data_IF_036219725324
#
_entry.id   IF_036219725324
#
_cell.length_a   1.000
_cell.length_b   1.000
_cell.length_c   1.000
_cell.angle_alpha   90.00
_cell.angle_beta   90.00
_cell.angle_gamma   90.00
#
_symmetry.space_group_name_H-M   'P 1'
#
loop_
_entity.id
_entity.type
_entity.pdbx_description
1 polymer ?
#
# COMPACT_ATOMS: atom_id res chain seq x y z
N UNK A 1 51.86 -21.29 37.61
CA UNK A 1 53.26 -22.74 37.71
C UNK A 1 52.99 -22.63 35.96
N UNK A 2 54.18 -22.61 35.72
CA UNK A 2 54.76 -22.53 33.99
C UNK A 2 53.97 -23.16 33.07
N UNK A 3 53.68 -23.02 31.75
CA UNK A 3 54.34 -23.58 30.37
C UNK A 3 54.39 -22.44 29.13
N UNK A 4 55.17 -22.05 29.10
CA UNK A 4 55.98 -21.29 27.47
C UNK A 4 56.17 -22.12 26.44
N UNK A 5 55.37 -22.32 25.39
CA UNK A 5 55.78 -22.97 24.00
C UNK A 5 56.36 -22.22 22.82
N UNK A 6 57.59 -21.84 22.86
CA UNK A 6 57.67 -21.24 21.41
C UNK A 6 57.64 -22.14 20.15
N UNK A 7 56.91 -21.22 19.03
CA UNK A 7 56.77 -21.67 17.56
C UNK A 7 57.81 -21.05 16.39
N UNK A 8 58.67 -21.89 16.13
CA UNK A 8 59.67 -21.31 14.87
C UNK A 8 58.77 -20.79 13.70
N UNK A 9 59.83 -19.17 13.30
CA UNK A 9 59.02 -19.03 12.13
C UNK A 9 59.46 -19.87 11.05
N UNK A 10 58.89 -20.57 10.49
CA UNK A 10 59.49 -21.27 8.89
C UNK A 10 58.86 -20.23 7.60
N UNK A 11 59.50 -19.45 6.94
CA UNK A 11 59.31 -18.67 5.83
C UNK A 11 59.06 -18.90 4.65
N UNK A 12 58.19 -19.49 3.75
CA UNK A 12 57.90 -19.65 2.77
C UNK A 12 57.78 -18.53 2.03
N UNK A 13 58.33 -19.35 0.31
CA UNK A 13 58.15 -17.97 -0.30
C UNK A 13 57.02 -17.60 -1.35
N UNK A 14 56.51 -16.46 -0.99
CA UNK A 14 55.18 -15.95 -2.13
C UNK A 14 55.67 -16.24 -3.90
N UNK A 15 54.67 -17.05 -4.14
CA UNK A 15 54.59 -17.20 -5.70
C UNK A 15 53.31 -16.56 -5.86
N UNK A 16 53.59 -15.29 -6.83
CA UNK A 16 52.85 -14.33 -7.16
C UNK A 16 51.60 -15.53 -8.59
N UNK A 17 50.46 -15.69 -8.15
CA UNK A 17 49.17 -15.88 -8.73
C UNK A 17 48.82 -14.93 -9.45
N UNK A 18 48.98 -14.80 -10.59
CA UNK A 18 48.23 -14.13 -11.52
C UNK A 18 46.68 -14.63 -11.68
N UNK A 19 45.64 -13.74 -11.29
CA UNK A 19 44.56 -13.95 -11.54
C UNK A 19 44.14 -13.55 -12.54
N UNK A 20 43.96 -14.42 -13.34
CA UNK A 20 42.87 -14.42 -14.63
C UNK A 20 41.74 -13.65 -14.42
N UNK A 21 41.10 -12.55 -15.24
CA UNK A 21 39.99 -12.27 -14.93
C UNK A 21 39.28 -13.30 -15.19
N UNK A 22 37.96 -13.59 -14.32
CA UNK A 22 36.77 -14.36 -14.37
C UNK A 22 35.66 -14.17 -15.41
N UNK A 23 35.32 -14.89 -16.35
CA UNK A 23 34.74 -14.39 -17.31
C UNK A 23 33.30 -13.71 -16.16
N UNK A 24 32.98 -12.36 -16.53
CA UNK A 24 31.55 -11.75 -16.33
C UNK A 24 30.37 -12.53 -16.32
N UNK A 25 29.63 -13.26 -15.32
CA UNK A 25 28.48 -14.04 -15.34
C UNK A 25 27.53 -12.67 -15.70
N UNK A 26 27.29 -12.54 -17.09
CA UNK A 26 26.29 -11.78 -17.01
C UNK A 26 24.89 -12.53 -16.96
N UNK A 27 24.36 -12.13 -16.24
CA UNK A 27 22.76 -12.77 -16.08
C UNK A 27 22.10 -12.00 -17.06
N UNK A 28 22.03 -13.43 -17.60
CA UNK A 28 20.45 -13.72 -18.95
C UNK A 28 19.34 -13.36 -18.74
N UNK A 29 18.88 -11.87 -18.65
CA UNK A 29 17.77 -11.59 -18.61
C UNK A 29 16.36 -12.39 -18.76
N UNK A 30 16.14 -13.26 -17.78
CA UNK A 30 14.47 -14.74 -18.21
C UNK A 30 13.97 -13.79 -19.51
N UNK A 31 13.85 -14.89 -19.88
CA UNK A 31 12.90 -14.95 -21.37
C UNK A 31 11.29 -14.25 -20.85
N UNK A 32 11.10 -13.55 -22.11
CA UNK A 32 10.30 -13.07 -22.32
C UNK A 32 9.19 -14.33 -22.01
N UNK A 33 8.02 -13.69 -21.36
CA UNK A 33 6.83 -14.46 -20.84
C UNK A 33 6.15 -14.70 -21.79
N UNK A 34 6.07 -16.00 -22.43
CA UNK A 34 5.65 -16.39 -24.02
C UNK A 34 4.13 -15.63 -23.85
N UNK A 35 3.54 -14.83 -24.72
CA UNK A 35 2.16 -14.53 -24.92
C UNK A 35 1.23 -15.57 -24.93
N UNK A 36 0.86 -15.68 -23.66
CA UNK A 36 -0.36 -16.92 -23.80
C UNK A 36 -1.38 -16.44 -24.72
N UNK A 37 -1.79 -17.29 -25.66
CA UNK A 37 -2.37 -17.31 -26.35
C UNK A 37 -4.04 -17.02 -25.21
N UNK A 38 -5.03 -15.96 -25.82
CA UNK A 38 -6.18 -15.57 -24.95
C UNK A 38 -7.06 -17.23 -24.30
N UNK A 39 -6.69 -17.06 -23.58
CA UNK A 39 -7.94 -18.70 -23.18
C UNK A 39 -9.48 -18.11 -23.41
N UNK A 40 -10.18 -19.17 -24.53
CA UNK A 40 -11.14 -18.90 -24.88
C UNK A 40 -12.05 -20.25 -23.83
N UNK A 41 -12.67 -18.89 -22.66
CA UNK A 41 -13.78 -19.87 -21.68
C UNK A 41 -15.17 -19.29 -21.95
N UNK A 42 -16.08 -19.77 -22.17
CA UNK A 42 -17.53 -19.76 -22.44
C UNK A 42 -18.37 -18.92 -21.25
N UNK A 43 -18.74 -17.50 -21.49
CA UNK A 43 -19.46 -16.95 -20.37
C UNK A 43 -18.28 -15.57 -19.59
N UNK A 44 -17.12 -15.70 -20.26
CA UNK A 44 -16.20 -15.05 -20.34
C UNK A 44 -15.97 -13.63 -21.57
N UNK A 45 -15.87 -12.45 -21.33
CA UNK A 45 -14.86 -11.69 -22.42
C UNK A 45 -13.56 -11.02 -21.55
N UNK A 46 -12.97 -11.32 -22.89
CA UNK A 46 -11.33 -11.03 -23.09
C UNK A 46 -11.51 -9.73 -23.35
N UNK A 47 -10.75 -8.93 -22.00
CA UNK A 47 -10.34 -7.53 -22.55
C UNK A 47 -9.16 -7.02 -23.07
N UNK A 48 -8.10 -7.76 -22.42
CA UNK A 48 -6.95 -7.50 -22.87
C UNK A 48 -5.83 -8.32 -22.39
N UNK A 49 -4.08 -8.41 -22.88
CA UNK A 49 -3.52 -9.22 -21.90
C UNK A 49 -2.00 -8.02 -22.26
N UNK A 50 -1.46 -8.08 -21.23
CA UNK A 50 -0.34 -7.19 -20.94
C UNK A 50 1.00 -7.77 -20.27
N UNK A 51 2.18 -8.58 -20.48
CA UNK A 51 2.93 -8.83 -19.73
C UNK A 51 2.97 -10.04 -19.01
N UNK A 52 1.67 -10.79 -19.84
CA UNK A 52 1.01 -11.82 -19.46
C UNK A 52 0.31 -12.18 -17.94
N UNK A 53 -0.16 -11.13 -17.86
CA UNK A 53 -1.67 -10.83 -17.08
C UNK A 53 -2.66 -10.43 -18.06
N UNK A 54 -3.67 -11.15 -18.36
CA UNK A 54 -4.40 -11.34 -18.60
C UNK A 54 -5.84 -10.74 -18.06
N UNK A 55 -6.81 -10.15 -18.26
CA UNK A 55 -8.09 -9.60 -18.22
C UNK A 55 -9.18 -9.74 -19.04
N UNK A 56 -10.00 -10.60 -17.69
CA UNK A 56 -11.66 -10.97 -18.40
C UNK A 56 -12.31 -10.38 -17.26
N UNK A 57 -14.23 -10.25 -17.75
CA UNK A 57 -14.91 -9.84 -17.56
C UNK A 57 -15.69 -10.95 -17.51
N UNK A 58 -16.18 -11.33 -15.99
CA UNK A 58 -17.22 -12.53 -15.82
C UNK A 58 -18.86 -12.01 -16.26
N UNK A 59 -18.78 -12.81 -17.68
CA UNK A 59 -20.38 -11.86 -18.35
C UNK A 59 -21.53 -11.86 -17.33
N UNK A 60 -22.21 -12.70 -16.55
CA UNK A 60 -23.53 -13.18 -15.82
C UNK A 60 -23.41 -11.83 -15.01
N UNK A 61 -22.02 -11.16 -14.22
CA UNK A 61 -22.80 -10.20 -13.17
C UNK A 61 -21.38 -9.06 -13.04
N UNK A 62 -20.02 -9.41 -13.78
CA UNK A 62 -19.36 -8.15 -14.35
C UNK A 62 -18.14 -8.48 -13.60
N UNK A 63 -17.75 -9.40 -12.69
CA UNK A 63 -16.85 -9.34 -12.45
C UNK A 63 -15.44 -9.51 -13.00
N UNK A 64 -14.64 -8.40 -13.15
CA UNK A 64 -13.19 -8.70 -13.71
C UNK A 64 -12.13 -9.19 -12.79
N UNK A 65 -11.57 -10.10 -13.64
CA UNK A 65 -11.04 -11.56 -13.60
C UNK A 65 -9.36 -11.37 -14.28
N UNK A 66 -8.74 -11.08 -12.84
CA UNK A 66 -6.85 -10.89 -13.56
C UNK A 66 -6.32 -12.12 -13.52
N UNK A 67 -5.48 -12.84 -14.68
CA UNK A 67 -5.02 -14.11 -14.25
C UNK A 67 -3.43 -14.07 -14.69
N UNK A 68 -2.70 -14.45 -14.07
CA UNK A 68 -1.41 -15.01 -14.19
C UNK A 68 -0.84 -16.47 -13.63
N UNK A 69 -0.13 -16.99 -15.23
CA UNK A 69 -0.08 -18.41 -14.56
C UNK A 69 1.32 -18.20 -14.11
N UNK A 70 1.69 -18.83 -13.46
CA UNK A 70 2.97 -19.11 -12.72
C UNK A 70 3.33 -20.03 -12.47
N UNK A 71 4.48 -21.00 -12.86
CA UNK A 71 3.91 -22.36 -12.56
C UNK A 71 5.88 -22.70 -12.02
N UNK A 72 6.40 -21.22 -11.64
CA UNK A 72 7.76 -21.17 -10.88
C UNK A 72 7.82 -22.08 -9.68
N UNK A 73 6.67 -22.07 -8.72
CA UNK A 73 6.48 -22.30 -7.62
C UNK A 73 5.03 -23.07 -7.52
N UNK A 74 4.84 -24.30 -6.52
CA UNK A 74 3.50 -24.77 -6.59
C UNK A 74 2.27 -24.53 -5.61
N UNK A 75 2.05 -23.03 -5.44
CA UNK A 75 1.33 -22.38 -5.05
C UNK A 75 0.58 -21.41 -5.70
N UNK A 76 -0.66 -20.58 -5.36
CA UNK A 76 -1.45 -19.60 -5.64
C UNK A 76 -1.86 -19.31 -5.23
N UNK A 77 -1.71 -17.48 -5.27
CA UNK A 77 -2.77 -16.55 -4.60
C UNK A 77 -3.50 -16.24 -5.39
N UNK A 78 -4.76 -16.16 -4.43
CA UNK A 78 -6.24 -15.71 -4.64
C UNK A 78 -6.63 -14.46 -3.99
N UNK A 79 -6.60 -13.27 -4.81
CA UNK A 79 -7.44 -12.22 -4.00
C UNK A 79 -8.40 -11.63 -4.33
N UNK A 80 -9.78 -11.17 -3.91
CA UNK A 80 -10.65 -10.50 -4.15
C UNK A 80 -10.12 -8.93 -3.79
N UNK A 81 -10.28 -8.10 -4.39
CA UNK A 81 -10.28 -6.49 -4.42
C UNK A 81 -11.19 -5.58 -4.33
N UNK A 82 -11.90 -4.92 -3.52
CA UNK A 82 -13.20 -4.73 -3.66
C UNK A 82 -13.16 -3.31 -3.72
N UNK A 83 -13.35 -2.57 -4.52
CA UNK A 83 -13.54 -1.39 -4.87
C UNK A 83 -14.03 -0.14 -4.14
N UNK A 84 -14.12 -0.96 -3.24
CA UNK A 84 -14.48 0.17 -1.36
C UNK A 84 -13.33 0.17 -0.42
N UNK A 85 -13.36 1.91 0.09
CA UNK A 85 -12.61 2.01 0.75
C UNK A 85 -12.79 2.99 1.71
N UNK A 86 -12.12 3.18 2.83
CA UNK A 86 -12.74 4.56 3.89
C UNK A 86 -13.30 5.93 2.73
N UNK A 87 -12.44 5.72 1.65
CA UNK A 87 -13.06 6.86 0.89
C UNK A 87 -14.78 7.21 0.37
N UNK A 88 -15.49 6.03 0.51
CA UNK A 88 -16.51 5.19 0.60
C UNK A 88 -18.01 6.47 1.89
N UNK A 89 -16.74 6.11 2.91
CA UNK A 89 -17.48 6.14 4.23
C UNK A 89 -18.21 7.58 4.07
N UNK A 90 -19.09 8.07 5.39
CA UNK A 90 -19.42 9.03 5.58
C UNK A 90 -19.80 9.95 7.06
N UNK A 91 -19.45 10.69 7.54
CA UNK A 91 -19.46 11.21 8.43
C UNK A 91 -20.86 10.56 9.59
N UNK A 92 -20.18 10.30 10.64
CA UNK A 92 -21.11 9.27 11.43
C UNK A 92 -20.81 7.63 11.19
N UNK A 93 -20.20 7.02 10.62
CA UNK A 93 -19.98 6.00 10.06
C UNK A 93 -18.28 5.66 9.77
N UNK A 94 -17.48 6.81 10.02
CA UNK A 94 -16.31 6.26 9.40
C UNK A 94 -15.59 5.02 10.29
N UNK A 95 -14.57 4.69 9.62
CA UNK A 95 -14.17 2.77 9.90
C UNK A 95 -15.35 1.78 9.93
N UNK A 96 -16.55 2.05 9.15
CA UNK A 96 -17.12 1.07 8.93
C UNK A 96 -16.37 -0.13 7.84
N UNK A 97 -15.91 0.15 6.48
CA UNK A 97 -15.09 -0.62 5.93
C UNK A 97 -14.33 -1.16 6.53
N UNK A 98 -13.68 -0.96 7.73
CA UNK A 98 -12.17 -1.85 8.37
C UNK A 98 -12.68 -2.25 9.15
N UNK A 99 -14.00 -1.93 10.09
CA UNK A 99 -14.82 -2.89 10.70
C UNK A 99 -15.43 -4.04 10.28
N UNK A 100 -16.24 -4.03 9.26
CA UNK A 100 -16.54 -4.67 8.09
C UNK A 100 -15.66 -6.36 7.72
N UNK A 101 -14.17 -5.01 7.60
CA UNK A 101 -12.69 -6.15 7.36
C UNK A 101 -12.71 -7.24 8.07
N UNK A 102 -13.12 -6.80 9.49
CA UNK A 102 -12.85 -7.95 10.67
C UNK A 102 -14.06 -8.66 10.91
N UNK A 103 -15.34 -7.94 10.65
CA UNK A 103 -16.61 -8.84 10.47
C UNK A 103 -16.89 -10.13 9.32
N UNK A 104 -15.78 -9.78 8.09
CA UNK A 104 -15.85 -10.91 7.16
C UNK A 104 -14.77 -12.12 7.57
N UNK A 105 -13.99 -11.74 8.38
CA UNK A 105 -13.89 -13.39 9.09
C UNK A 105 -14.98 -14.68 10.30
N UNK A 106 -15.83 -13.19 10.41
CA UNK A 106 -17.08 -14.12 11.50
C UNK A 106 -17.73 -15.78 11.22
N UNK A 107 -18.12 -15.72 9.78
CA UNK A 107 -18.41 -16.70 8.93
C UNK A 107 -19.93 -15.92 8.72
N UNK A 108 -20.33 -17.47 7.43
CA UNK A 108 -21.54 -17.27 7.00
C UNK A 108 -22.13 -18.51 7.57
N UNK A 109 -23.54 -19.27 6.72
CA UNK A 109 -24.01 -20.06 7.00
C UNK A 109 -23.66 -21.50 6.60
N UNK A 110 -22.58 -21.42 5.72
CA UNK A 110 -22.19 -22.31 4.96
C UNK A 110 -20.49 -22.62 5.72
N UNK A 111 -19.94 -21.86 6.01
CA UNK A 111 -18.43 -21.73 6.39
C UNK A 111 -18.42 -20.82 8.11
N UNK A 112 -18.48 -21.86 9.06
CA UNK A 112 -18.34 -21.25 10.52
C UNK A 112 -18.11 -22.22 11.31
N UNK A 113 -17.66 -21.79 12.61
CA UNK A 113 -16.74 -22.38 13.21
C UNK A 113 -17.38 -22.94 14.30
N UNK A 114 -18.71 -23.38 13.92
CA UNK A 114 -19.14 -24.59 14.59
C UNK A 114 -19.67 -25.39 13.71
N UNK A 115 -19.75 -25.42 12.44
CA UNK A 115 -19.45 -25.97 11.14
C UNK A 115 -18.08 -26.92 11.75
N UNK A 116 -16.81 -26.18 12.08
CA UNK A 116 -15.65 -26.66 11.24
C UNK A 116 -14.80 -26.76 10.72
N UNK A 117 -15.64 -25.47 10.36
CA UNK A 117 -15.18 -24.98 8.67
C UNK A 117 -14.80 -23.79 8.52
N UNK A 118 -14.89 -22.76 9.62
CA UNK A 118 -14.37 -21.42 9.11
C UNK A 118 -13.38 -21.07 8.40
N UNK A 119 -13.30 -19.96 7.98
CA UNK A 119 -12.39 -19.46 7.04
C UNK A 119 -10.69 -20.13 7.67
N UNK A 120 -10.32 -19.29 9.08
CA UNK A 120 -9.19 -20.08 9.78
C UNK A 120 -8.99 -21.65 10.45
N UNK A 121 -9.95 -22.11 10.45
CA UNK A 121 -10.22 -23.61 10.33
C UNK A 121 -9.33 -24.54 9.13
N UNK A 122 -9.80 -23.54 8.20
CA UNK A 122 -9.74 -24.37 6.79
C UNK A 122 -8.40 -23.95 6.21
N UNK A 123 -8.03 -22.89 6.27
CA UNK A 123 -6.71 -22.05 5.77
C UNK A 123 -5.51 -22.68 6.97
N UNK A 124 -5.81 -22.44 7.93
CA UNK A 124 -4.66 -22.70 9.03
C UNK A 124 -4.05 -24.25 8.91
N UNK A 125 -5.07 -25.19 8.54
CA UNK A 125 -5.25 -27.00 8.49
C UNK A 125 -4.07 -27.21 7.29
N UNK A 126 -4.10 -26.44 6.07
CA UNK A 126 -3.51 -26.27 4.55
C UNK A 126 -1.82 -25.48 4.66
N UNK A 127 -1.80 -24.47 5.52
CA UNK A 127 -0.29 -24.18 5.78
C UNK A 127 -0.56 -22.56 5.17
N UNK A 128 -1.57 -22.20 4.46
CA UNK A 128 -2.44 -21.14 3.33
C UNK A 128 -1.85 -20.04 4.76
N UNK A 129 -1.16 -19.00 3.70
CA UNK A 129 -1.16 -17.53 4.74
C UNK A 129 -1.90 -16.55 4.44
N UNK A 130 -2.83 -16.29 4.82
CA UNK A 130 -3.90 -15.18 4.57
C UNK A 130 -4.04 -13.86 5.34
N UNK A 131 -5.06 -13.17 4.90
CA UNK A 131 -4.90 -11.69 5.41
C UNK A 131 -6.08 -10.97 5.08
N UNK A 132 -6.23 -9.70 5.24
CA UNK A 132 -7.33 -8.64 4.45
C UNK A 132 -6.79 -7.44 4.73
N UNK A 133 -7.05 -6.66 4.08
CA UNK A 133 -6.34 -4.99 4.40
C UNK A 133 -7.62 -3.71 3.70
N UNK A 134 -7.76 -3.05 4.45
CA UNK A 134 -8.25 -1.78 4.06
C UNK A 134 -7.43 -0.43 4.03
N UNK A 135 -7.75 0.17 3.00
CA UNK A 135 -7.46 1.06 2.81
C UNK A 135 -7.88 2.43 1.87
N UNK A 136 -7.73 3.68 1.93
CA UNK A 136 -8.67 4.95 1.04
C UNK A 136 -9.51 4.37 0.25
N UNK A 137 -9.15 3.66 -0.79
CA UNK A 137 -9.60 3.38 -1.93
C UNK A 137 -10.37 1.95 -2.55
N UNK A 138 -9.86 0.95 -1.35
CA UNK A 138 -9.53 -0.72 -1.50
C UNK A 138 -9.68 -1.03 -0.33
N UNK A 139 -10.81 -2.37 -0.32
CA UNK A 139 -10.67 -3.40 0.72
C UNK A 139 -10.46 -4.75 -0.16
N UNK A 140 -9.38 -5.55 0.18
CA UNK A 140 -8.94 -6.86 -0.14
C UNK A 140 -8.72 -7.94 0.64
N UNK A 141 -8.97 -9.12 0.19
CA UNK A 141 -8.96 -10.41 0.86
C UNK A 141 -8.11 -11.27 0.44
N UNK A 142 -7.12 -12.22 0.35
CA UNK A 142 -6.47 -12.98 0.03
C UNK A 142 -5.93 -14.23 0.80
N UNK A 143 -5.29 -15.26 -0.16
CA UNK A 143 -4.80 -15.91 0.21
C UNK A 143 -3.98 -16.36 -0.30
N UNK A 144 -2.73 -17.19 -0.27
CA UNK A 144 -1.65 -18.19 -0.85
C UNK A 144 -1.22 -19.47 -0.42
N UNK A 145 -1.93 -19.90 -1.04
CA UNK A 145 -1.79 -21.95 -0.70
C UNK A 145 -1.56 -22.33 -1.86
N UNK A 146 -1.24 -23.89 -1.33
CA UNK A 146 -1.24 -25.45 -2.49
C UNK A 146 -2.37 -25.23 -3.51
N UNK A 147 -2.60 -25.52 -4.55
CA UNK A 147 -3.48 -25.19 -5.72
C UNK A 147 -4.21 -26.73 -5.61
N UNK A 148 -4.11 -27.45 -4.98
CA UNK A 148 -5.20 -28.25 -4.23
C UNK A 148 -6.22 -27.80 -3.37
N UNK A 149 -5.99 -26.92 -2.56
CA UNK A 149 -6.62 -26.39 -1.61
C UNK A 149 -7.33 -24.81 -2.42
N UNK A 150 -7.17 -24.59 -3.51
CA UNK A 150 -7.85 -23.49 -3.88
C UNK A 150 -9.25 -23.40 -4.48
N UNK A 151 -9.89 -24.36 -4.17
CA UNK A 151 -11.26 -24.33 -4.65
C UNK A 151 -12.17 -24.37 -3.23
N UNK A 152 -11.70 -24.63 -2.57
CA UNK A 152 -12.17 -24.29 -1.00
C UNK A 152 -11.95 -23.20 -0.51
N UNK A 153 -11.00 -22.46 -1.10
CA UNK A 153 -10.74 -21.04 -0.82
C UNK A 153 -11.87 -19.39 -1.21
N UNK A 154 -11.54 -20.62 -3.15
CA UNK A 154 -12.60 -19.30 -3.88
C UNK A 154 -14.10 -19.63 -3.33
N UNK A 155 -13.99 -20.94 -3.04
CA UNK A 155 -15.82 -21.31 -2.44
C UNK A 155 -15.96 -19.87 -1.28
N UNK A 156 -15.25 -19.78 -0.28
CA UNK A 156 -15.50 -19.16 0.96
C UNK A 156 -15.43 -17.87 0.39
N UNK A 157 -14.24 -17.33 -0.29
CA UNK A 157 -14.32 -15.62 -0.71
C UNK A 157 -15.84 -15.81 -1.18
N UNK A 158 -16.37 -16.49 -2.43
CA UNK A 158 -17.76 -15.99 -3.04
C UNK A 158 -18.64 -16.00 -2.39
N UNK A 159 -18.45 -17.10 -0.79
CA UNK A 159 -19.77 -17.30 -0.07
C UNK A 159 -19.91 -16.40 0.27
N UNK A 160 -18.98 -15.27 1.49
CA UNK A 160 -18.65 -14.85 1.89
C UNK A 160 -18.99 -12.69 1.35
N UNK A 161 -18.87 -12.70 -0.17
CA UNK A 161 -19.22 -12.05 -0.79
C UNK A 161 -20.82 -11.37 -0.18
N UNK A 162 -21.62 -12.21 -0.46
CA UNK A 162 -23.29 -12.17 -0.44
C UNK A 162 -23.60 -12.73 1.38
N UNK A 163 -23.43 -13.55 1.42
CA UNK A 163 -23.74 -14.30 3.06
C UNK A 163 -23.34 -14.12 3.87
N UNK A 164 -22.65 -12.82 4.39
CA UNK A 164 -21.99 -12.97 5.31
C UNK A 164 -22.99 -12.85 6.68
N UNK A 165 -22.44 -13.39 7.77
CA UNK A 165 -23.17 -12.73 8.93
C UNK A 165 -22.88 -11.56 9.39
N UNK A 166 -23.31 -10.47 9.35
CA UNK A 166 -23.54 -9.32 10.03
C UNK A 166 -24.39 -9.35 11.87
N UNK A 167 -23.78 -9.74 12.36
CA UNK A 167 -24.60 -9.91 13.96
C UNK A 167 -23.85 -8.82 14.85
N UNK A 168 -24.73 -8.69 15.91
CA UNK A 168 -24.28 -7.51 16.98
C UNK A 168 -23.02 -8.28 18.06
N UNK A 169 -23.62 -9.64 18.16
CA UNK A 169 -23.06 -10.41 18.76
C UNK A 169 -20.77 -10.54 18.38
N UNK A 170 -21.47 -10.75 17.25
CA UNK A 170 -19.79 -10.31 16.23
C UNK A 170 -19.00 -9.23 16.21
N UNK A 171 -19.77 -7.89 15.91
CA UNK A 171 -19.67 -6.40 16.26
C UNK A 171 -19.32 -6.04 17.06
N UNK A 172 -20.20 -6.62 18.50
CA UNK A 172 -19.05 -5.51 19.55
C UNK A 172 -17.97 -6.21 20.41
N UNK A 173 -17.74 -7.23 20.43
CA UNK A 173 -16.05 -7.37 20.64
C UNK A 173 -15.13 -7.06 19.81
N UNK A 174 -15.39 -7.51 18.09
CA UNK A 174 -14.79 -6.78 17.24
C UNK A 174 -14.43 -4.88 17.01
N UNK A 175 -15.22 -4.55 17.75
CA UNK A 175 -15.35 -2.99 18.07
C UNK A 175 -14.55 -2.84 19.11
N UNK A 176 -14.33 -3.50 19.68
CA UNK A 176 -13.05 -3.28 21.31
C UNK A 176 -12.04 -3.55 20.66
N UNK A 177 -11.33 -4.61 19.67
CA UNK A 177 -10.25 -4.78 18.44
C UNK A 177 -10.05 -3.50 18.31
N UNK A 178 -10.61 -3.28 16.90
CA UNK A 178 -10.68 -2.06 16.20
C UNK A 178 -10.55 -0.56 17.31
N UNK A 179 -11.08 -0.87 18.22
CA UNK A 179 -10.45 0.47 19.31
C UNK A 179 -9.21 0.75 19.73
N UNK A 180 -8.76 -0.76 20.25
CA UNK A 180 -7.17 -0.82 20.56
C UNK A 180 -6.41 -0.80 19.44
N UNK A 181 -6.88 -0.91 18.36
CA UNK A 181 -5.56 -1.02 17.06
C UNK A 181 -6.04 1.02 16.55
N UNK A 182 -6.69 1.51 16.98
CA UNK A 182 -6.86 3.05 17.06
C UNK A 182 -6.15 3.52 18.22
N UNK A 183 -6.16 3.07 19.80
CA UNK A 183 -4.75 3.36 20.36
C UNK A 183 -3.43 3.17 19.73
N UNK A 184 -3.33 2.29 19.37
CA UNK A 184 -1.93 2.05 18.96
C UNK A 184 -1.63 2.90 17.48
N UNK A 185 -2.41 3.32 17.36
CA UNK A 185 -2.19 4.29 15.68
C UNK A 185 -1.65 5.72 16.25
N UNK A 186 -2.84 5.80 17.47
CA UNK A 186 -2.97 7.24 18.57
C UNK A 186 -1.29 7.42 18.98
N UNK A 187 -0.50 6.46 19.68
CA UNK A 187 0.61 6.42 20.29
C UNK A 187 1.99 6.12 19.36
N UNK A 188 1.69 6.28 18.24
CA UNK A 188 2.68 6.31 17.09
C UNK A 188 2.63 8.17 16.38
N UNK A 189 3.92 8.71 16.87
CA UNK A 189 4.20 10.04 16.60
C UNK A 189 3.30 10.53 15.00
N UNK A 190 3.99 9.77 14.07
CA UNK A 190 4.21 9.90 12.87
C UNK A 190 2.22 9.44 12.10
N UNK A 191 1.95 8.23 12.84
CA UNK A 191 0.76 8.12 12.48
C UNK A 191 -0.75 8.95 12.87
N UNK A 192 -0.58 9.57 14.70
CA UNK A 192 -1.22 10.64 14.82
C UNK A 192 -1.24 12.18 14.34
N UNK A 193 0.22 12.71 13.55
CA UNK A 193 0.44 13.32 13.03
C UNK A 193 -0.25 13.40 11.69
N UNK A 194 0.13 12.48 10.66
CA UNK A 194 -0.60 12.25 9.35
C UNK A 194 -1.98 12.48 9.81
N UNK A 195 -2.96 11.69 10.62
CA UNK A 195 -3.80 12.24 10.62
C UNK A 195 -4.67 13.09 10.65
N UNK A 196 -3.95 14.25 11.49
CA UNK A 196 -4.36 15.76 12.16
C UNK A 196 -3.92 16.59 10.51
N UNK A 197 -2.48 16.01 9.66
CA UNK A 197 -2.54 17.09 8.24
C UNK A 197 -3.40 16.39 7.58
N UNK A 198 -4.16 15.20 7.38
CA UNK A 198 -5.23 14.88 6.61
C UNK A 198 -6.12 15.33 7.24
N UNK A 199 -6.89 15.23 7.74
CA UNK A 199 -7.78 16.05 8.37
C UNK A 199 -7.98 17.61 8.17
N UNK A 200 -6.78 18.37 7.99
CA UNK A 200 -6.71 19.84 8.07
C UNK A 200 -6.14 19.81 6.58
N UNK A 201 -5.59 19.18 5.89
CA UNK A 201 -5.61 19.04 4.32
C UNK A 201 -6.73 19.28 3.07
N UNK A 202 -7.78 18.31 3.72
CA UNK A 202 -8.52 17.73 2.98
C UNK A 202 -9.89 18.89 3.71
N UNK A 203 -10.84 19.20 2.77
CA UNK A 203 -11.85 20.45 3.38
C UNK A 203 -13.15 19.46 2.90
N UNK A 204 -13.18 18.98 1.97
CA UNK A 204 -14.48 18.25 1.73
C UNK A 204 -14.18 17.16 1.26
N UNK A 205 -12.83 16.73 0.23
CA UNK A 205 -13.27 15.48 0.29
C UNK A 205 -12.72 14.07 1.20
N UNK A 206 -12.82 13.00 0.95
CA UNK A 206 -13.50 11.55 2.13
C UNK A 206 -11.73 11.40 2.65
N UNK A 207 -11.05 11.47 1.72
CA UNK A 207 -9.46 11.68 2.49
C UNK A 207 -8.84 12.17 3.36
N UNK A 208 -10.46 13.07 3.97
CA UNK A 208 -9.72 13.88 5.61
C UNK A 208 -9.76 13.05 6.75
N UNK A 209 -10.61 11.97 6.54
CA UNK A 209 -10.59 10.70 7.75
C UNK A 209 -9.20 9.41 7.53
N UNK A 210 -9.27 9.22 8.67
CA UNK A 210 -8.09 7.89 8.72
C UNK A 210 -9.54 7.12 8.31
N UNK A 211 -8.31 5.72 7.53
CA UNK A 211 -9.23 4.49 7.66
C UNK A 211 -9.86 4.01 8.85
N UNK A 212 -8.90 3.80 9.71
CA UNK A 212 -9.58 3.77 11.09
C UNK A 212 -10.93 4.18 11.27
N UNK A 213 -10.79 4.92 10.94
CA UNK A 213 -11.95 5.82 11.10
C UNK A 213 -11.57 6.78 12.44
N UNK A 214 -12.91 7.83 12.76
CA UNK A 214 -12.79 8.58 14.09
C UNK A 214 -13.18 7.57 15.17
N UNK A 215 -13.02 7.72 16.60
CA UNK A 215 -13.34 7.14 17.62
C UNK A 215 -14.42 6.96 18.11
N UNK A 216 -15.53 8.11 17.65
CA UNK A 216 -16.84 8.17 18.24
C UNK A 216 -17.50 7.55 17.24
N UNK A 217 -16.91 7.11 15.95
CA UNK A 217 -17.70 6.47 15.13
C UNK A 217 -17.55 5.05 14.82
N UNK A 218 -16.37 4.71 15.42
CA UNK A 218 -15.93 2.88 15.66
C UNK A 218 -16.71 2.56 16.84
N UNK A 219 -16.93 3.37 17.68
CA UNK A 219 -17.78 2.98 18.72
C UNK A 219 -18.96 3.54 18.96
N UNK A 220 -19.67 3.83 17.89
CA UNK A 220 -21.09 4.13 17.62
C UNK A 220 -21.98 3.65 16.54
N UNK A 221 -20.77 2.60 15.38
CA UNK A 221 -21.51 2.37 14.50
C UNK A 221 -22.77 1.75 14.48
N UNK A 222 -23.58 1.27 13.93
CA UNK A 222 -24.90 0.25 14.52
C UNK A 222 -24.65 -1.14 13.42
N UNK A 223 -24.81 -2.10 13.74
CA UNK A 223 -24.83 -3.24 12.73
C UNK A 223 -25.49 -2.97 11.47
N UNK A 224 -27.05 -2.05 11.98
CA UNK A 224 -27.68 -1.88 10.61
C UNK A 224 -26.76 -1.04 9.52
N UNK A 225 -25.77 -0.11 9.67
CA UNK A 225 -25.28 0.58 8.95
C UNK A 225 -23.96 -0.29 8.29
N UNK A 226 -23.51 -1.07 8.62
CA UNK A 226 -22.36 -2.20 8.44
C UNK A 226 -23.25 -2.99 7.14
N UNK A 227 -24.51 -3.37 7.54
CA UNK A 227 -25.44 -4.06 6.33
C UNK A 227 -25.36 -3.28 5.38
N UNK A 228 -25.89 -1.95 5.59
CA UNK A 228 -26.09 -1.23 4.66
C UNK A 228 -24.62 -0.82 3.60
N UNK A 229 -23.63 -0.75 4.25
CA UNK A 229 -22.38 -0.64 3.67
C UNK A 229 -22.42 -1.52 2.88
N UNK A 230 -22.20 -2.95 3.47
CA UNK A 230 -22.15 -4.45 2.67
C UNK A 230 -22.95 -4.80 1.64
N UNK A 231 -24.22 -4.52 1.84
CA UNK A 231 -25.19 -4.46 0.64
C UNK A 231 -25.11 -3.71 -0.64
N UNK A 232 -24.17 -2.21 0.18
CA UNK A 232 -24.29 -1.77 -1.12
C UNK A 232 -23.23 -1.86 -2.04
N UNK A 233 -21.64 -2.14 -1.31
CA UNK A 233 -20.46 -2.13 -2.21
C UNK A 233 -19.67 -3.86 -2.34
N UNK A 234 -20.41 -4.87 -1.29
CA UNK A 234 -20.31 -6.03 -1.85
C UNK A 234 -20.65 -6.90 -2.91
N UNK A 235 -20.29 -6.51 -4.45
CA UNK A 235 -21.10 -7.24 -5.41
C UNK A 235 -19.65 -7.40 -6.44
N UNK A 236 -19.74 -8.54 -7.12
CA UNK A 236 -19.52 -8.81 -8.08
C UNK A 236 -18.56 -7.86 -8.99
N UNK A 237 -19.69 -6.73 -9.46
CA UNK A 237 -19.26 -5.52 -9.99
C UNK A 237 -18.47 -4.55 -9.47
N UNK A 238 -18.51 -4.60 -8.55
CA UNK A 238 -17.03 -3.57 -7.73
C UNK A 238 -16.20 -4.64 -6.92
N UNK A 239 -16.29 -5.64 -7.80
CA UNK A 239 -14.70 -5.95 -7.40
C UNK A 239 -13.82 -6.94 -8.53
N UNK A 240 -12.38 -7.01 -8.41
CA UNK A 240 -11.48 -7.80 -9.05
C UNK A 240 -11.28 -8.88 -8.45
N UNK A 241 -10.95 -10.17 -9.24
CA UNK A 241 -10.48 -11.32 -8.48
C UNK A 241 -9.31 -11.40 -8.92
N UNK A 242 -8.27 -11.89 -8.43
CA UNK A 242 -6.92 -12.23 -9.39
C UNK A 242 -6.22 -13.27 -8.70
N UNK A 243 -5.42 -14.00 -9.52
CA UNK A 243 -5.56 -15.49 -9.43
C UNK A 243 -4.07 -15.24 -10.33
N UNK A 244 -2.65 -15.50 -9.06
CA UNK A 244 -1.34 -15.49 -10.02
C UNK A 244 -0.87 -17.02 -9.16
N UNK A 245 -0.62 -17.60 -10.14
CA UNK A 245 0.89 -18.60 -9.76
C UNK A 245 0.74 -20.20 -10.28
N UNK A 246 0.50 -21.01 -10.21
CA UNK A 246 0.07 -22.88 -10.32
C UNK A 246 -0.86 -22.79 -10.66
N UNK A 247 -1.22 -22.70 -11.74
CA UNK A 247 -2.75 -22.35 -12.14
C UNK A 247 -2.43 -22.02 -13.77
N UNK A 248 -3.27 -23.19 -14.36
CA UNK A 248 -3.79 -22.36 -15.93
C UNK A 248 -4.72 -21.33 -15.79
N UNK A 249 -4.68 -20.53 -17.05
CA UNK A 249 -5.74 -19.47 -17.09
C UNK A 249 -7.28 -20.05 -17.44
N UNK A 250 -7.52 -21.15 -18.22
CA UNK A 250 -8.87 -22.10 -18.45
C UNK A 250 -9.28 -22.60 -17.02
N UNK A 251 -8.37 -23.13 -15.82
CA UNK A 251 -8.72 -23.48 -14.80
C UNK A 251 -8.95 -22.59 -14.08
N UNK A 252 -8.33 -21.42 -13.64
CA UNK A 252 -8.70 -20.24 -13.00
C UNK A 252 -10.00 -19.40 -13.08
N UNK A 253 -10.09 -19.37 -14.41
CA UNK A 253 -11.52 -19.29 -15.23
C UNK A 253 -12.71 -19.73 -14.35
N UNK A 254 -12.66 -21.36 -14.69
CA UNK A 254 -13.49 -21.77 -14.34
C UNK A 254 -13.78 -22.01 -13.31
N UNK A 255 -12.77 -22.05 -12.18
CA UNK A 255 -12.65 -21.93 -10.95
C UNK A 255 -13.67 -20.71 -10.48
N UNK A 256 -13.61 -19.72 -10.67
CA UNK A 256 -14.08 -18.11 -10.43
C UNK A 256 -15.49 -18.40 -10.96
N UNK A 257 -15.77 -18.78 -12.53
CA UNK A 257 -16.83 -19.07 -12.72
C UNK A 257 -17.97 -20.01 -11.90
N UNK A 258 -17.24 -21.11 -11.91
CA UNK A 258 -17.96 -22.07 -10.59
C UNK A 258 -18.75 -21.80 -9.69
N UNK A 259 -17.85 -20.86 -8.82
CA UNK A 259 -18.03 -20.37 -7.43
C UNK A 259 -18.97 -18.77 -7.53
N UNK A 260 -18.32 -17.70 -8.40
CA UNK A 260 -19.03 -16.83 -8.55
C UNK A 260 -20.24 -16.51 -9.96
N UNK A 261 -20.47 -17.42 -10.56
CA UNK A 261 -21.20 -17.46 -11.81
C UNK A 261 -22.75 -17.36 -11.34
N UNK A 262 -22.98 -17.74 -10.12
CA UNK A 262 -24.55 -17.44 -9.27
C UNK A 262 -24.69 -16.39 -9.41
N UNK A 263 -23.80 -15.28 -8.56
CA UNK A 263 -24.17 -14.40 -7.63
C UNK A 263 -24.33 -13.52 -9.01
N UNK A 264 -25.46 -12.29 -8.72
CA UNK A 264 -25.91 -11.75 -9.41
C UNK A 264 -25.08 -10.49 -9.29
N UNK A 265 -25.09 -9.37 -10.01
CA UNK A 265 -24.86 -8.29 -10.41
C UNK A 265 -25.52 -7.27 -9.14
N UNK A 266 -25.08 -6.23 -8.60
CA UNK A 266 -25.67 -5.22 -7.86
C UNK A 266 -27.05 -4.87 -8.33
N UNK A 267 -28.02 -5.05 -7.64
CA UNK A 267 -28.92 -4.45 -8.22
C UNK A 267 -29.30 -3.06 -8.30
N UNK A 268 -28.62 -1.97 -7.62
CA UNK A 268 -28.44 -0.74 -7.93
C UNK A 268 -26.99 0.05 -8.66
N UNK A 269 -27.43 1.02 -9.00
CA UNK A 269 -25.73 1.14 -9.67
C UNK A 269 -24.74 1.41 -8.31
N UNK A 270 -23.35 1.50 -8.18
CA UNK A 270 -22.45 1.87 -6.81
C UNK A 270 -22.42 2.92 -7.12
N UNK A 271 -22.83 3.60 -5.94
CA UNK A 271 -22.27 5.21 -5.30
C UNK A 271 -20.81 5.16 -5.84
N UNK A 272 -20.86 6.33 -6.36
CA UNK A 272 -19.44 7.09 -6.80
C UNK A 272 -19.38 8.30 -5.68
N UNK A 273 -18.24 8.75 -5.60
CA UNK A 273 -17.58 9.91 -4.62
C UNK A 273 -17.04 10.70 -5.75
N UNK A 274 -18.43 11.84 -5.58
CA UNK A 274 -18.05 12.53 -6.92
C UNK A 274 -17.32 14.30 -6.17
N UNK A 275 -17.36 14.18 -4.49
CA UNK A 275 -16.74 15.09 -4.02
C UNK A 275 -15.29 15.64 -4.55
N UNK A 276 -15.15 16.84 -5.34
CA UNK A 276 -13.77 17.23 -5.56
C UNK A 276 -13.59 18.28 -4.10
N UNK A 277 -11.84 18.14 -3.53
CA UNK A 277 -11.47 19.29 -2.75
C UNK A 277 -11.14 20.39 -3.14
N UNK A 278 -12.21 21.19 -2.68
CA UNK A 278 -11.66 22.80 -3.20
C UNK A 278 -10.33 23.10 -3.26
N UNK A 279 -10.04 24.06 -4.17
CA UNK A 279 -8.57 24.43 -4.24
C UNK A 279 -8.08 25.44 -2.79
N UNK A 280 -6.93 25.00 -2.17
CA UNK A 280 -6.41 25.31 -1.35
C UNK A 280 -6.04 27.23 -1.37
N UNK A 281 -6.37 27.99 -0.30
CA UNK A 281 -5.97 29.60 -0.32
C UNK A 281 -5.24 30.03 0.11
N UNK A 282 -4.26 29.31 1.03
CA UNK A 282 -2.91 29.56 2.01
C UNK A 282 -3.01 28.68 2.87
N UNK A 283 -1.54 29.00 2.99
CA UNK A 283 -1.19 27.63 4.25
C UNK A 283 -1.75 26.95 5.66
N UNK A 284 -2.05 25.56 5.71
CA UNK A 284 -2.48 25.52 7.22
C UNK A 284 -1.72 24.78 7.84
N UNK A 285 -1.71 25.28 9.30
CA UNK A 285 -1.13 24.19 10.29
C UNK A 285 -1.81 23.94 11.37
N UNK A 286 -1.30 22.50 11.78
CA UNK A 286 -1.30 21.74 12.70
C UNK A 286 -0.56 21.52 13.65
N UNK A 287 -1.42 21.10 15.39
CA UNK A 287 0.01 20.74 16.36
C UNK A 287 -0.20 19.73 16.71
N UNK A 288 0.39 18.39 17.19
CA UNK A 288 -0.23 17.53 17.84
C UNK A 288 0.85 17.49 19.05
N UNK A 289 0.53 17.65 20.56
CA UNK A 289 0.41 18.08 21.57
C UNK A 289 0.36 16.57 22.62
N UNK A 290 1.48 15.61 22.50
CA UNK A 290 0.90 14.31 23.00
C UNK A 290 2.39 13.76 24.02
N UNK A 291 2.16 12.99 24.65
CA UNK A 291 3.57 12.20 25.34
C UNK A 291 4.11 11.47 24.22
N UNK A 292 5.19 11.52 24.25
CA UNK A 292 6.36 11.02 23.22
C UNK A 292 7.83 11.80 23.55
N UNK A 293 8.98 10.89 23.30
CA UNK A 293 10.22 11.23 23.10
C UNK A 293 10.81 12.01 21.86
N UNK A 294 10.63 11.94 20.95
CA UNK A 294 11.23 12.93 19.85
C UNK A 294 9.82 13.95 19.03
N UNK A 295 10.30 14.77 18.67
CA UNK A 295 9.36 15.43 17.58
C UNK A 295 9.21 14.99 16.11
N UNK A 296 8.17 15.07 15.68
CA UNK A 296 8.50 15.07 14.35
C UNK A 296 7.83 16.36 13.36
N UNK A 297 8.25 16.86 12.36
CA UNK A 297 7.91 17.62 11.38
C UNK A 297 7.17 16.71 10.09
N UNK A 298 5.55 17.36 9.44
CA UNK A 298 5.46 17.31 8.48
C UNK A 298 4.83 17.99 7.40
N UNK A 299 5.60 17.71 6.43
CA UNK A 299 5.01 19.17 5.30
C UNK A 299 4.35 18.19 4.32
N UNK A 300 2.96 18.55 4.12
CA UNK A 300 2.53 17.97 2.91
C UNK A 300 1.54 18.44 1.87
N UNK A 301 1.70 18.64 0.19
CA UNK A 301 1.50 18.87 -0.83
C UNK A 301 0.35 18.59 -1.30
N UNK A 302 -0.77 18.99 -1.75
CA UNK A 302 -1.59 18.43 -2.88
C UNK A 302 -1.35 17.99 -4.07
N UNK A 303 -1.06 16.44 -4.62
CA UNK A 303 -0.67 16.09 -5.81
C UNK A 303 -1.61 15.30 -6.40
N UNK A 304 -1.76 14.74 -7.99
CA UNK A 304 -2.29 14.83 -8.32
C UNK A 304 -2.47 13.11 -8.34
N UNK A 305 -3.75 12.78 -8.80
CA UNK A 305 -4.25 10.81 -8.70
C UNK A 305 -2.83 10.21 -9.34
N UNK A 306 -2.77 9.10 -9.15
CA UNK A 306 -1.92 8.16 -9.51
C UNK A 306 -2.16 8.08 -11.28
N UNK A 307 -3.24 8.12 -11.73
CA UNK A 307 -3.24 7.82 -12.92
C UNK A 307 -2.72 9.43 -13.79
N UNK A 308 -2.27 10.16 -13.41
CA UNK A 308 -2.15 11.25 -13.62
C UNK A 308 -0.42 11.63 -14.42
N UNK A 309 -0.38 12.31 -15.15
CA UNK A 309 0.62 12.11 -16.29
C UNK A 309 1.89 12.82 -15.53
N UNK A 310 2.01 13.53 -14.44
CA UNK A 310 2.72 13.94 -13.68
C UNK A 310 3.83 12.88 -12.68
N UNK A 311 3.09 11.84 -11.69
CA UNK A 311 2.89 11.12 -11.46
C UNK A 311 4.81 10.44 -11.40
N UNK A 312 4.75 9.95 -12.19
CA UNK A 312 6.43 9.66 -12.84
C UNK A 312 7.57 10.09 -12.65
N UNK A 313 7.91 11.29 -12.48
CA UNK A 313 8.29 12.39 -12.32
C UNK A 313 8.07 13.01 -10.20
N UNK A 314 7.35 12.73 -9.80
CA UNK A 314 6.99 12.73 -8.70
C UNK A 314 7.13 11.97 -7.73
N UNK A 315 7.43 10.46 -8.45
CA UNK A 315 8.03 9.13 -7.74
C UNK A 315 9.57 9.61 -7.55
N UNK A 316 9.97 10.16 -8.80
CA UNK A 316 11.59 9.99 -8.91
C UNK A 316 11.97 11.04 -8.04
N UNK A 317 10.98 12.66 -7.33
CA UNK A 317 11.56 13.47 -7.21
C UNK A 317 11.44 13.03 -5.44
N UNK A 318 10.85 11.99 -5.40
CA UNK A 318 10.26 11.94 -3.64
C UNK A 318 11.54 10.67 -3.39
N UNK A 319 12.30 10.03 -4.59
CA UNK A 319 13.57 9.57 -4.24
C UNK A 319 14.79 9.71 -4.20
N UNK A 320 14.47 11.05 -4.98
CA UNK A 320 16.23 12.43 -4.83
C UNK A 320 15.97 12.15 -2.95
N UNK A 321 14.63 13.25 -2.93
CA UNK A 321 14.66 13.81 -2.05
C UNK A 321 15.09 12.86 -0.41
N UNK A 322 14.74 11.44 -0.64
CA UNK A 322 13.98 10.77 0.61
C UNK A 322 15.15 9.42 0.21
N UNK A 323 15.49 8.57 -0.45
CA UNK A 323 16.19 7.26 -1.13
C UNK A 323 17.35 7.52 -0.70
N UNK A 324 17.90 6.91 0.68
CA UNK A 324 19.24 6.45 1.04
C UNK A 324 19.68 7.64 1.39
N UNK A 325 21.66 7.01 1.89
CA UNK A 325 22.39 8.52 2.30
C UNK A 325 22.73 9.67 1.37
N UNK A 326 22.71 9.12 0.28
CA UNK A 326 22.87 9.91 -1.14
C UNK A 326 21.60 11.16 -1.54
N UNK A 327 20.67 10.55 -0.58
CA UNK A 327 19.39 11.80 -1.14
C UNK A 327 19.59 13.15 -0.19
N UNK A 328 18.75 13.96 -0.80
CA UNK A 328 18.83 15.81 -0.43
C UNK A 328 18.89 15.61 0.87
N UNK A 329 17.26 15.46 1.47
CA UNK A 329 17.10 15.48 3.11
C UNK A 329 17.70 14.55 3.77
N UNK A 330 18.65 13.44 3.58
CA UNK A 330 19.24 13.00 4.46
C UNK A 330 20.35 13.45 4.55
N UNK A 331 21.06 14.20 3.71
CA UNK A 331 22.80 15.12 3.61
C UNK A 331 22.11 16.64 4.02
N UNK A 332 20.38 17.48 4.38
CA UNK A 332 20.69 18.41 4.33
C UNK A 332 20.05 18.37 6.08
N UNK A 333 19.63 16.99 6.72
CA UNK A 333 19.06 17.10 7.89
C UNK A 333 19.53 16.19 8.75
N UNK A 334 19.34 14.92 8.24
CA UNK A 334 20.03 14.18 9.24
C UNK A 334 21.55 13.61 9.29
N UNK A 335 22.65 14.16 8.46
CA UNK A 335 24.11 14.41 8.42
C UNK A 335 24.36 15.21 9.42
N UNK A 336 23.71 16.57 9.42
CA UNK A 336 23.50 17.70 10.03
C UNK A 336 22.78 17.47 11.49
N UNK A 337 22.44 16.06 11.93
CA UNK A 337 22.22 15.81 13.46
C UNK A 337 20.63 16.83 13.38
N UNK A 338 19.60 17.46 12.58
CA UNK A 338 18.70 17.93 12.88
C UNK A 338 17.42 16.99 12.45
N UNK A 339 17.71 15.64 11.91
CA UNK A 339 17.24 14.57 12.33
C UNK A 339 17.47 12.82 12.48
N UNK A 340 16.77 11.88 13.24
CA UNK A 340 17.21 10.67 13.28
C UNK A 340 16.66 10.02 11.47
N UNK A 341 15.95 10.27 11.30
CA UNK A 341 15.22 10.22 10.01
C UNK A 341 14.23 11.09 8.96
N UNK A 342 14.42 11.27 7.84
CA UNK A 342 13.69 11.55 6.90
C UNK A 342 12.76 10.76 5.81
N UNK A 343 11.90 10.98 5.71
CA UNK A 343 11.27 9.83 4.46
C UNK A 343 9.87 11.24 3.96
N UNK A 344 9.40 10.27 2.79
CA UNK A 344 7.89 10.89 2.08
C UNK A 344 7.31 9.96 1.78
N UNK A 345 6.23 10.30 1.48
CA UNK A 345 4.78 9.10 1.48
C UNK A 345 4.16 10.00 -0.05
N UNK A 346 4.33 10.04 -0.91
CA UNK A 346 4.16 9.81 -2.33
C UNK A 346 2.80 9.13 -2.60
N UNK A 347 1.49 10.24 -2.31
CA UNK A 347 0.34 9.95 -2.55
C UNK A 347 0.17 8.87 -3.48
N UNK A 348 -0.17 7.89 -4.15
CA UNK A 348 -0.79 7.41 -4.98
C UNK A 348 -1.99 6.37 -4.84
N UNK A 349 -2.58 7.26 -5.08
CA UNK A 349 -4.48 6.96 -4.75
C UNK A 349 -5.21 7.43 -5.94
N UNK A 350 -6.61 6.99 -5.92
CA UNK A 350 -7.79 6.91 -7.58
C UNK A 350 -8.14 8.51 -7.54
N UNK A 351 -8.32 9.31 -6.48
CA UNK A 351 -8.29 10.85 -6.55
C UNK A 351 -6.76 11.93 -5.84
N UNK A 352 -6.58 12.95 -6.13
CA UNK A 352 -5.65 13.89 -6.09
C UNK A 352 -5.30 13.18 -4.24
N UNK A 353 -4.59 13.39 -3.86
CA UNK A 353 -4.27 13.21 -2.62
C UNK A 353 -2.65 14.24 -2.21
N UNK A 354 -2.28 13.67 -0.54
CA UNK A 354 -0.63 14.36 -0.54
C UNK A 354 0.60 13.53 -0.73
N UNK A 355 1.31 14.51 -0.89
CA UNK A 355 3.05 13.74 -0.75
C UNK A 355 3.17 14.69 0.57
N UNK A 356 3.61 13.48 1.43
CA UNK A 356 3.91 14.23 2.62
C UNK A 356 5.27 14.14 2.96
N UNK A 357 6.18 14.87 3.24
CA UNK A 357 7.41 14.67 3.86
C UNK A 357 7.58 15.08 5.20
N UNK A 358 8.30 13.73 6.03
CA UNK A 358 7.72 13.79 7.48
C UNK A 358 10.00 13.79 7.75
N UNK A 359 10.14 14.29 8.94
CA UNK A 359 11.38 14.90 9.56
C UNK A 359 11.07 14.60 11.53
N UNK A 360 11.82 13.07 11.13
CA UNK A 360 11.77 13.02 12.86
C UNK A 360 13.00 13.54 13.48
N UNK A 361 12.46 14.18 14.64
CA UNK A 361 13.60 15.33 15.13
C UNK A 361 14.94 14.43 15.79
N UNK A 362 16.09 14.90 15.73
CA UNK A 362 17.34 14.27 16.65
C UNK A 362 16.75 15.16 18.06
N UNK A 363 17.11 14.79 18.79
CA UNK A 363 16.95 14.93 20.18
C UNK A 363 17.48 16.65 20.42
N UNK A 364 16.77 17.54 21.32
CA UNK A 364 16.90 19.11 21.46
C UNK A 364 16.51 19.97 20.05
N UNK A 365 16.44 19.14 19.40
CA UNK A 365 16.36 20.37 17.91
C UNK A 365 14.46 20.59 17.67
N UNK A 366 14.77 21.97 17.50
CA UNK A 366 13.05 22.43 17.12
C UNK A 366 12.66 21.94 16.09
N UNK A 367 11.13 22.09 16.27
CA UNK A 367 10.30 21.81 15.09
C UNK A 367 10.92 22.99 14.06
N UNK A 368 10.96 24.03 14.34
CA UNK A 368 10.92 25.41 13.11
C UNK A 368 12.45 24.95 12.66
N UNK A 369 13.25 24.87 13.04
CA UNK A 369 14.68 24.12 12.35
C UNK A 369 14.82 23.41 11.06
N UNK A 370 14.15 22.09 11.53
CA UNK A 370 13.74 21.46 11.18
C UNK A 370 13.20 21.51 9.99
N UNK A 371 11.99 21.65 9.77
CA UNK A 371 10.89 22.66 9.22
C UNK A 371 11.93 23.43 7.83
N UNK A 372 12.90 24.47 8.24
CA UNK A 372 12.93 25.89 7.77
C UNK A 372 14.41 24.81 7.11
N UNK A 373 14.69 23.46 7.09
CA UNK A 373 16.00 23.08 6.77
C UNK A 373 15.42 22.03 5.80
N UNK A 374 14.12 22.00 6.00
CA UNK A 374 13.22 20.57 5.01
C UNK A 374 12.68 21.80 3.93
N UNK A 375 12.17 22.40 4.01
CA UNK A 375 11.21 23.83 3.37
C UNK A 375 13.05 24.14 2.29
N UNK A 376 14.42 24.56 3.12
CA UNK A 376 15.43 24.93 2.00
C UNK A 376 15.66 23.86 0.99
N UNK A 377 15.35 22.73 1.33
CA UNK A 377 15.69 21.69 0.29
C UNK A 377 14.78 21.12 -1.13
N UNK A 378 13.38 21.63 -0.52
CA UNK A 378 12.57 21.20 -1.44
C UNK A 378 12.67 22.60 -2.25
N UNK A 379 12.94 23.97 -1.53
CA UNK A 379 13.17 25.13 -2.51
C UNK A 379 14.65 25.05 -3.63
N UNK A 380 15.65 23.97 -2.95
CA UNK A 380 16.85 24.61 -4.13
C UNK A 380 16.59 23.60 -5.66
N UNK A 381 15.27 22.25 -4.72
CA UNK A 381 15.13 21.54 -6.20
C UNK A 381 14.42 22.26 -7.38
N UNK A 382 13.24 23.09 -6.69
CA UNK A 382 12.52 24.27 -7.41
C UNK A 382 13.28 25.37 -8.19
N UNK A 383 14.32 25.71 -7.39
CA UNK A 383 15.09 26.78 -8.07
C UNK A 383 16.68 26.39 -9.09
N UNK A 384 16.93 25.50 -8.72
CA UNK A 384 18.00 25.35 -8.97
C UNK A 384 17.90 23.85 -9.72
N UNK A 385 16.70 22.96 -9.39
CA UNK A 385 16.42 22.08 -10.29
C UNK A 385 17.26 20.22 -9.38
N UNK A 386 17.43 19.83 -10.08
CA UNK A 386 18.56 18.39 -9.83
C UNK A 386 19.28 17.44 -11.04
N UNK A 387 20.41 17.02 -10.81
CA UNK A 387 21.00 16.70 -11.76
C UNK A 387 20.93 15.44 -12.42
N UNK A 388 21.50 15.31 -13.71
CA UNK A 388 21.05 14.16 -14.40
C UNK A 388 21.78 12.78 -13.78
N UNK A 389 22.79 12.83 -12.99
CA UNK A 389 23.47 11.87 -11.89
C UNK A 389 22.35 11.54 -10.47
N UNK A 390 21.78 12.51 -9.76
CA UNK A 390 20.34 12.20 -8.83
C UNK A 390 19.20 11.54 -9.40
N UNK A 391 18.63 11.64 -10.85
CA UNK A 391 17.84 11.35 -11.59
C UNK A 391 17.79 9.86 -12.23
N UNK A 392 19.21 9.66 -12.70
CA UNK A 392 19.72 8.00 -12.99
C UNK A 392 19.78 7.50 -11.82
N UNK A 393 19.93 7.74 -10.74
CA UNK A 393 20.54 7.14 -9.44
C UNK A 393 19.01 6.78 -8.68
N UNK A 394 18.22 7.68 -8.60
CA UNK A 394 16.54 7.69 -8.40
C UNK A 394 15.91 6.90 -9.22
N UNK A 395 15.89 6.51 -10.27
CA UNK A 395 15.15 5.92 -11.35
C UNK A 395 15.65 4.33 -11.52
N UNK A 396 17.07 4.38 -10.81
CA UNK A 396 17.74 3.17 -10.91
C UNK A 396 17.49 1.96 -9.34
N UNK A 397 17.17 2.87 -8.72
CA UNK A 397 16.45 2.84 -7.17
C UNK A 397 15.18 1.95 -7.20
N UNK A 398 14.23 3.26 -7.64
CA UNK A 398 12.79 2.96 -8.28
C UNK A 398 12.70 1.48 -8.69
N UNK A 399 13.79 1.24 -10.04
CA UNK A 399 13.78 0.16 -10.61
C UNK A 399 13.57 -1.10 -9.92
N UNK A 400 15.03 -1.24 -9.21
CA UNK A 400 15.39 -2.10 -8.63
C UNK A 400 14.47 -2.41 -7.20
N UNK A 401 13.62 -1.68 -6.10
CA UNK A 401 12.42 -1.66 -5.68
C UNK A 401 11.53 -2.34 -6.39
N UNK A 402 10.96 -1.80 -7.51
CA UNK A 402 9.74 -2.29 -8.57
C UNK A 402 10.25 -3.72 -8.71
N UNK A 403 11.42 -4.50 -8.59
CA UNK A 403 11.89 -5.48 -9.14
C UNK A 403 11.43 -6.69 -8.25
N UNK A 404 12.29 -6.31 -7.00
CA UNK A 404 12.09 -7.05 -5.96
C UNK A 404 10.70 -6.81 -5.42
N UNK A 405 9.69 -6.06 -5.57
CA UNK A 405 7.88 -6.20 -5.22
C UNK A 405 7.20 -6.76 -6.12
N UNK A 406 8.10 -7.56 -7.16
CA UNK A 406 7.53 -8.58 -8.19
C UNK A 406 8.11 -10.19 -8.36
N UNK A 407 8.50 -10.51 -7.20
CA UNK A 407 9.18 -11.85 -6.17
C UNK A 407 8.36 -12.49 -5.88
N UNK A 408 7.56 -13.83 -6.30
CA UNK A 408 6.18 -14.58 -6.20
C UNK A 408 5.17 -14.21 -6.37
N UNK A 409 3.92 -14.90 -6.47
CA UNK A 409 2.44 -15.02 -6.64
C UNK A 409 1.89 -14.09 -5.38
N UNK A 410 2.40 -13.72 -4.66
CA UNK A 410 1.73 -12.77 -3.34
C UNK A 410 2.52 -11.84 -3.61
N UNK A 411 3.77 -11.65 -3.87
CA UNK A 411 4.12 -9.83 -3.98
C UNK A 411 3.76 -9.50 -4.84
N UNK A 412 3.32 -10.38 -5.76
CA UNK A 412 2.75 -9.62 -8.09
C UNK A 412 1.26 -9.46 -6.96
N UNK A 413 0.50 -10.11 -6.61
CA UNK A 413 -0.87 -9.80 -6.47
C UNK A 413 -1.07 -8.26 -5.47
N UNK A 414 -0.08 -8.49 -4.36
CA UNK A 414 -0.39 -7.38 -3.39
C UNK A 414 0.13 -6.18 -4.20
N UNK A 415 0.57 -5.91 -5.00
CA UNK A 415 1.37 -4.45 -5.23
C UNK A 415 0.61 -4.59 -6.70
N UNK A 416 0.07 -5.61 -7.28
CA UNK A 416 -0.61 -5.21 -8.40
C UNK A 416 -2.72 -5.04 -7.91
N UNK A 417 -2.91 -5.26 -6.41
CA UNK A 417 -3.95 -4.67 -5.50
C UNK A 417 -4.03 -3.37 -5.67
N UNK A 418 -2.70 -2.25 -5.73
CA UNK A 418 -2.64 -1.23 -5.54
C UNK A 418 -3.15 -0.24 -6.41
N UNK A 419 -2.39 -0.28 -7.99
CA UNK A 419 -3.25 -0.19 -8.93
C UNK A 419 -4.27 -0.74 -9.37
N UNK A 420 -5.16 -1.68 -8.91
CA UNK A 420 -6.23 -2.15 -9.38
C UNK A 420 -6.95 -1.29 -8.15
N UNK A 421 -6.62 -0.39 -7.17
CA UNK A 421 -7.44 0.49 -6.06
C UNK A 421 -7.29 1.90 -6.92
N UNK A 422 -6.29 2.19 -7.70
CA UNK A 422 -6.34 3.85 -8.35
C UNK A 422 -7.36 3.60 -9.87
N UNK A 423 -7.83 2.59 -10.02
CA UNK A 423 -8.84 2.45 -11.17
C UNK A 423 -8.09 1.76 -12.17
N UNK A 424 -6.96 1.66 -12.49
CA UNK A 424 -5.99 1.64 -14.00
C UNK A 424 -4.77 0.26 -13.37
N UNK A 425 -5.46 -1.17 -13.52
CA UNK A 425 -4.20 -1.87 -13.30
C UNK A 425 -3.17 -2.06 -14.30
N UNK A 426 -3.29 -1.57 -15.18
CA UNK A 426 -2.19 -1.65 -16.03
C UNK A 426 -1.17 -0.87 -15.62
N UNK A 427 -1.10 0.32 -15.12
CA UNK A 427 -0.22 1.28 -14.06
C UNK A 427 1.08 0.02 -13.44
N UNK A 428 0.43 -1.17 -12.81
CA UNK A 428 1.64 -1.73 -12.67
C UNK A 428 2.61 -1.99 -13.54
N UNK A 429 2.51 -2.31 -14.93
CA UNK A 429 3.04 -2.39 -15.78
C UNK A 429 4.02 -1.13 -16.58
N UNK A 430 3.31 -0.63 -16.80
CA UNK A 430 3.35 1.06 -17.30
C UNK A 430 4.02 2.22 -16.42
N UNK A 431 3.91 2.34 -15.08
CA UNK A 431 4.67 3.13 -14.76
C UNK A 431 6.27 3.25 -14.67
N UNK A 432 6.79 1.83 -14.62
CA UNK A 432 8.11 1.35 -14.44
C UNK A 432 8.96 2.25 -15.76
N UNK A 433 7.97 2.13 -16.90
CA UNK A 433 8.29 2.59 -18.23
C UNK A 433 8.29 3.92 -18.76
N UNK A 434 7.51 4.48 -17.89
CA UNK A 434 7.04 6.35 -17.68
C UNK A 434 8.10 6.73 -17.07
N UNK A 435 8.58 6.19 -15.59
CA UNK A 435 9.72 6.61 -14.30
C UNK A 435 10.72 6.49 -15.57
N UNK A 436 11.53 5.80 -16.00
CA UNK A 436 12.38 5.53 -16.86
C UNK A 436 13.02 6.39 -17.75
N UNK A 437 11.84 7.68 -18.73
CA UNK A 437 11.96 8.65 -19.44
C UNK A 437 11.79 9.51 -18.64
N UNK A 438 11.69 9.89 -17.25
CA UNK A 438 11.35 11.36 -16.54
C UNK A 438 12.74 11.94 -16.63
N UNK A 439 12.99 13.00 -16.96
CA UNK A 439 14.31 13.89 -16.75
C UNK A 439 14.24 14.86 -15.97
N UNK A 440 15.25 15.69 -15.63
CA UNK A 440 15.56 16.70 -15.03
C UNK A 440 14.86 17.96 -14.81
N UNK A 441 14.46 17.91 -15.96
CA UNK A 441 13.03 18.89 -16.42
C UNK A 441 12.00 18.81 -15.99
N UNK A 442 11.62 17.92 -16.21
CA UNK A 442 10.18 16.84 -15.52
C UNK A 442 10.32 17.55 -13.96
N UNK A 443 11.16 16.92 -13.42
CA UNK A 443 11.28 16.49 -12.00
C UNK A 443 11.66 18.02 -11.45
N UNK A 444 12.33 18.99 -11.86
CA UNK A 444 12.13 20.75 -11.42
C UNK A 444 10.61 21.19 -11.70
N UNK A 445 10.15 20.73 -13.10
CA UNK A 445 8.61 21.40 -13.17
C UNK A 445 7.67 20.74 -12.19
N UNK A 446 7.68 19.55 -11.59
CA UNK A 446 6.54 19.14 -10.93
C UNK A 446 6.80 19.57 -9.45
N UNK A 447 7.90 20.13 -9.27
CA UNK A 447 8.54 20.56 -7.82
C UNK A 447 7.50 22.09 -7.70
N UNK A 448 8.05 22.63 -8.77
CA UNK A 448 7.69 23.77 -9.08
C UNK A 448 5.88 24.13 -9.11
N UNK A 449 5.31 22.72 -9.53
CA UNK A 449 3.95 23.16 -9.80
C UNK A 449 3.07 22.80 -8.59
N UNK A 450 3.36 21.55 -7.85
CA UNK A 450 2.92 21.08 -6.82
C UNK A 450 3.72 21.09 -5.28
N UNK A 451 4.78 21.62 -5.42
CA UNK A 451 5.50 22.12 -3.60
C UNK A 451 5.45 23.43 -3.44
N UNK A 452 4.03 23.78 -3.56
CA UNK A 452 3.59 25.30 -3.23
C UNK A 452 3.52 25.64 -1.46
N UNK A 453 4.49 26.35 -0.91
CA UNK A 453 4.34 26.14 0.28
C UNK A 453 2.79 26.79 0.84
N UNK A 454 2.83 27.48 0.03
CA UNK A 454 1.21 28.69 0.03
C UNK A 454 0.30 27.56 0.02
N UNK A 455 0.65 26.46 -0.46
CA UNK A 455 -0.86 25.56 -0.79
C UNK A 455 -0.26 24.23 0.52
N UNK A 456 0.42 24.67 1.40
CA UNK A 456 1.27 23.49 1.99
C UNK A 456 -0.03 23.30 3.01
N UNK A 457 0.17 21.88 4.11
CA UNK A 457 0.03 21.54 5.40
C UNK A 457 1.02 21.36 6.06
N UNK A 458 1.36 22.08 7.09
CA UNK A 458 2.36 21.74 8.05
C UNK A 458 1.82 21.23 9.57
N UNK A 459 2.03 19.84 9.65
CA UNK A 459 2.18 19.74 11.06
C UNK A 459 3.70 19.15 12.16
N UNK A 460 3.33 20.00 12.92
CA UNK A 460 4.61 19.37 14.25
C UNK A 460 3.77 17.98 15.16
N UNK A 461 4.80 17.10 15.70
CA UNK A 461 4.05 16.13 16.87
C UNK A 461 5.42 17.19 17.91
N UNK A 462 4.52 17.56 19.28
CA UNK A 462 5.12 17.84 19.99
C UNK A 462 5.59 16.89 21.58
N UNK A 463 6.57 16.54 21.50
CA UNK A 463 6.46 15.67 22.54
C UNK A 463 6.33 16.26 23.85
N UNK A 464 5.78 16.04 24.70
CA UNK A 464 5.38 16.18 26.34
C UNK A 464 6.12 15.15 26.79
N UNK A 465 7.15 16.02 27.60
CA UNK A 465 8.04 15.03 28.38
C UNK A 465 7.79 14.83 29.97
N UNK A 466 7.38 13.26 29.78
CA UNK A 466 7.01 12.77 30.95
C UNK A 466 7.26 13.23 31.79
N UNK A 467 6.83 13.33 33.49
CA UNK A 467 6.99 14.42 33.96
C UNK A 467 8.23 12.82 34.49
N UNK A 468 9.16 12.88 35.11
CA UNK A 468 9.88 11.83 35.51
C UNK A 468 9.31 11.31 37.21
N UNK A 469 8.37 10.34 36.76
CA UNK A 469 8.15 9.47 37.86
C UNK A 469 9.36 9.45 39.33
N UNK A 470 9.82 10.46 39.90
CA UNK A 470 11.04 10.18 40.70
C UNK A 470 9.82 9.20 41.86
N UNK A 471 10.53 8.14 41.84
CA UNK A 471 10.49 7.31 42.83
C UNK A 471 10.55 7.68 44.24
N UNK A 472 9.61 7.15 45.25
CA UNK A 472 10.04 7.81 45.89
C UNK A 472 11.08 7.20 47.07
#
# INVERSE_FOLDING_TARGET
>A
MNHRRLLCLALLPTALLQAEPSPSCAAEAPPPLAAAASARVPGYTFVKTLEGISEYTLDANGLQVLVLPDHSAPVVTFMVTYHVGSRNEVSGTTGATHLLEHLMFKGTENFNRARGNSIDQLLERVGATYNATTWLDRTNYYANLGKDHLDAYVAIEADRMRNLWLRESDRRPEMTVVRNEFEIGENSPIQALDKEINAAAFFAHPYHHPTIGWRSDIEKVPIEKLREFYNTFYWPNNATATVIGDISAIDALELVKKHYGAIPRAPQPIPEVTTEEPAQTGPRRVNVIRAGRLGVVGIAFKTPAATHPDMPALQVLGSILTNGKNSRLYRGLTDKNLTTQASADIGFFRDPALTTFYASLAPDVKPEDAEVALLDEIYTVKMDGVTDAEVTAAINQLMATSAYARDGAFAIASNLNEYISCGQWTLYLTLDQAIRKVTAADVKRVANQYLDEDQSTTGWFIPLSTPEIIAP
#
